data_IF_335650665386
#
_entry.id   IF_335650665386
#
_cell.length_a   1.000
_cell.length_b   1.000
_cell.length_c   1.000
_cell.angle_alpha   90.00
_cell.angle_beta   90.00
_cell.angle_gamma   90.00
#
_symmetry.space_group_name_H-M   'P 1'
#
loop_
_entity.id
_entity.type
_entity.pdbx_description
1 polymer ?
#
# COMPACT_ATOMS: atom_id res chain seq x y z
N UNK A 1 19.57 4.53 10.45
CA UNK A 1 19.49 4.45 8.89
C UNK A 1 19.80 5.38 7.65
N UNK A 2 20.08 6.55 8.63
CA UNK A 2 20.71 7.76 7.83
C UNK A 2 19.71 8.53 6.29
N UNK A 3 18.34 7.98 6.56
CA UNK A 3 17.79 8.66 5.69
C UNK A 3 17.16 9.94 6.58
N UNK A 4 17.00 11.09 5.38
CA UNK A 4 16.49 12.54 5.80
C UNK A 4 15.13 12.44 5.15
N UNK A 5 14.53 13.29 6.07
CA UNK A 5 12.98 13.94 5.24
C UNK A 5 12.56 15.24 5.86
N UNK A 6 12.35 16.29 4.38
CA UNK A 6 11.82 17.47 3.90
C UNK A 6 10.68 17.47 4.85
N UNK A 7 10.00 16.79 4.96
CA UNK A 7 8.74 16.60 6.23
C UNK A 7 9.05 16.03 7.44
N UNK A 8 8.53 16.33 9.19
CA UNK A 8 8.67 16.32 9.65
C UNK A 8 7.18 14.97 9.90
N UNK A 9 6.20 15.06 9.33
CA UNK A 9 5.47 14.23 9.03
C UNK A 9 6.05 12.65 8.59
N UNK A 10 6.43 13.00 7.30
CA UNK A 10 7.41 12.13 6.77
C UNK A 10 8.34 10.95 7.77
N UNK A 11 9.39 12.03 8.11
CA UNK A 11 9.93 11.22 9.49
C UNK A 11 9.42 10.37 10.26
N UNK A 12 8.20 11.06 11.06
CA UNK A 12 7.62 10.51 11.68
C UNK A 12 6.71 8.94 11.42
N UNK A 13 6.48 8.99 10.20
CA UNK A 13 6.16 7.77 9.49
C UNK A 13 7.07 6.86 9.32
N UNK A 14 8.13 7.21 9.00
CA UNK A 14 9.44 6.36 8.60
C UNK A 14 9.39 5.77 10.27
N UNK A 15 10.18 6.32 11.19
CA UNK A 15 10.32 5.54 12.49
C UNK A 15 9.60 4.70 12.32
N UNK A 16 8.27 4.52 12.24
CA UNK A 16 7.86 3.49 12.75
C UNK A 16 8.37 2.39 12.58
N UNK A 17 8.99 2.06 11.23
CA UNK A 17 9.78 1.03 10.87
C UNK A 17 11.10 0.40 11.24
N UNK A 18 11.44 1.18 12.50
CA UNK A 18 12.82 1.13 13.64
C UNK A 18 11.95 0.34 14.98
N UNK A 19 10.54 0.98 15.10
CA UNK A 19 9.89 0.14 16.37
C UNK A 19 9.14 -1.08 16.20
N UNK A 20 10.04 -1.75 16.51
CA UNK A 20 9.75 -3.67 16.34
C UNK A 20 8.34 -3.80 17.28
N UNK A 21 7.89 -3.08 18.54
CA UNK A 21 6.94 -3.02 19.25
C UNK A 21 5.90 -2.36 18.54
N UNK A 22 5.64 -1.81 17.60
CA UNK A 22 4.45 -0.71 17.22
C UNK A 22 3.57 -2.36 16.56
N UNK A 23 1.93 -2.30 17.14
CA UNK A 23 1.18 -2.71 16.90
C UNK A 23 1.07 -3.05 15.27
N UNK A 24 0.29 -4.17 14.67
CA UNK A 24 0.66 -4.00 13.09
C UNK A 24 -0.69 -4.29 12.64
N UNK A 25 -1.66 -3.38 11.45
CA UNK A 25 -2.05 -3.32 11.03
C UNK A 25 -2.33 -5.24 10.40
N UNK A 26 -3.05 -6.11 10.89
CA UNK A 26 -3.39 -7.80 10.75
C UNK A 26 -4.24 -7.31 9.35
N UNK A 27 -3.98 -8.01 7.55
CA UNK A 27 -5.07 -8.81 6.95
C UNK A 27 -5.88 -9.60 7.58
N UNK A 28 -6.95 -9.82 7.44
CA UNK A 28 -8.22 -10.67 7.98
C UNK A 28 -8.21 -11.83 7.35
N UNK A 29 -7.75 -11.72 6.06
CA UNK A 29 -8.03 -12.90 5.13
C UNK A 29 -6.32 -13.40 4.53
N UNK A 30 -5.19 -13.34 5.57
CA UNK A 30 -4.03 -13.72 5.05
C UNK A 30 -2.97 -13.37 6.43
N UNK A 31 -2.13 -13.92 6.46
CA UNK A 31 -0.92 -13.96 7.76
C UNK A 31 -0.17 -12.95 7.15
N UNK A 32 -0.48 -12.03 6.69
CA UNK A 32 0.38 -10.36 6.54
C UNK A 32 -0.15 -9.36 7.42
N UNK A 33 0.90 -8.47 7.83
CA UNK A 33 0.66 -7.48 8.86
C UNK A 33 1.61 -6.29 7.86
N UNK A 34 0.74 -4.94 8.14
CA UNK A 34 1.41 -3.28 7.40
C UNK A 34 1.85 -2.75 8.83
N UNK A 35 2.67 -2.15 9.03
CA UNK A 35 3.00 -1.13 9.69
C UNK A 35 2.04 0.47 9.84
N UNK A 36 1.35 0.38 8.45
CA UNK A 36 0.67 1.04 8.27
C UNK A 36 -0.93 0.80 7.62
N UNK A 37 -1.96 1.88 8.37
CA UNK A 37 -3.20 1.26 7.93
C UNK A 37 -3.62 1.17 6.34
N UNK A 38 -3.38 2.13 5.59
CA UNK A 38 -3.12 2.64 4.40
C UNK A 38 -2.75 0.91 3.15
N UNK A 39 -1.42 1.43 4.02
CA UNK A 39 -0.80 -0.12 3.55
C UNK A 39 -1.61 -1.38 3.46
N UNK A 40 -1.98 -1.65 4.34
CA UNK A 40 -2.95 -2.85 5.03
C UNK A 40 -4.27 -2.43 3.62
N UNK A 41 -5.18 -1.34 3.55
CA UNK A 41 -6.26 -1.33 3.11
C UNK A 41 -6.14 -1.31 1.34
N UNK A 42 -4.70 -0.73 1.15
CA UNK A 42 -3.73 -0.69 -0.36
C UNK A 42 -4.37 -2.62 -0.57
N UNK A 43 -3.59 -3.46 0.07
CA UNK A 43 -3.02 -4.52 -0.18
C UNK A 43 -4.70 -5.53 0.00
N UNK A 44 -5.74 -5.14 0.77
CA UNK A 44 -7.10 -5.35 0.13
C UNK A 44 -7.87 -5.68 -1.32
N UNK A 45 -6.99 -4.61 -2.00
CA UNK A 45 -7.26 -4.67 -3.00
C UNK A 45 -6.77 -6.61 -4.18
N UNK A 46 -6.11 -6.98 -3.06
CA UNK A 46 -5.25 -8.08 -4.00
C UNK A 46 -6.85 -9.19 -3.85
N UNK A 47 -7.71 -9.13 -2.47
CA UNK A 47 -8.32 -9.94 -1.79
C UNK A 47 -9.29 -9.30 -2.76
N UNK A 48 -10.16 -8.60 -3.08
CA UNK A 48 -11.14 -8.06 -3.94
C UNK A 48 -11.29 -8.37 -5.57
N UNK A 49 -12.29 -9.13 -6.16
CA UNK A 49 -12.37 -9.28 -7.31
C UNK A 49 -12.29 -8.15 -8.56
N UNK A 50 -12.96 -7.35 -7.49
CA UNK A 50 -12.75 -5.92 -8.34
C UNK A 50 -11.65 -5.00 -8.71
N UNK A 51 -11.94 -4.81 -10.16
CA UNK A 51 -11.30 -4.25 -10.72
C UNK A 51 -11.41 -2.72 -11.57
N UNK A 52 -11.28 -1.82 -10.71
CA UNK A 52 -11.87 -0.65 -11.24
C UNK A 52 -11.35 0.52 -12.19
N UNK A 53 -10.46 0.14 -12.67
CA UNK A 53 -9.36 0.67 -13.44
C UNK A 53 -9.17 -0.01 -14.74
N UNK A 54 -9.55 -0.05 -15.59
CA UNK A 54 -9.61 -0.30 -17.38
C UNK A 54 -8.38 0.16 -18.13
N UNK A 55 -7.75 -0.21 -18.96
CA UNK A 55 -6.98 0.41 -19.70
C UNK A 55 -7.84 0.17 -21.42
N UNK A 56 -8.02 1.46 -22.04
CA UNK A 56 -8.57 1.56 -22.97
C UNK A 56 -8.67 1.25 -24.05
N UNK A 57 -7.11 1.13 -24.42
CA UNK A 57 -6.30 0.54 -25.43
C UNK A 57 -6.43 -0.95 -25.34
N UNK A 58 -6.65 -1.88 -24.25
CA UNK A 58 -6.10 -3.58 -24.12
C UNK A 58 -7.18 -4.00 -23.53
N UNK A 59 -8.32 -3.31 -23.03
CA UNK A 59 -9.09 -3.82 -21.83
C UNK A 59 -8.50 -4.73 -20.71
N UNK A 60 -7.45 -4.05 -20.31
CA UNK A 60 -6.51 -4.79 -19.27
C UNK A 60 -6.97 -4.24 -17.92
N UNK A 61 -7.82 -4.93 -16.97
CA UNK A 61 -8.29 -4.51 -15.89
C UNK A 61 -7.06 -4.61 -14.59
N UNK A 62 -7.16 -3.44 -14.06
CA UNK A 62 -6.61 -3.17 -12.36
C UNK A 62 -6.88 -3.17 -11.41
N UNK A 63 -7.02 -3.44 -10.01
CA UNK A 63 -7.37 -3.36 -8.65
C UNK A 63 -6.80 -1.91 -8.25
N UNK A 64 -5.75 -1.09 -9.23
CA UNK A 64 -5.09 0.03 -8.38
C UNK A 64 -4.89 1.15 -9.54
N UNK A 65 -5.55 2.27 -9.19
CA UNK A 65 -4.90 3.47 -10.16
C UNK A 65 -3.74 3.47 -10.92
N UNK A 66 -2.62 3.31 -9.77
CA UNK A 66 -1.06 3.89 -10.11
C UNK A 66 -0.72 1.95 -10.66
N UNK A 67 -1.07 1.15 -10.67
CA UNK A 67 -0.92 0.19 -11.47
C UNK A 67 -1.13 0.35 -13.43
N UNK A 68 -2.51 0.98 -13.41
CA UNK A 68 -3.12 1.50 -14.56
C UNK A 68 -2.22 2.43 -15.52
N UNK A 69 -1.22 2.93 -13.97
CA UNK A 69 -0.84 4.31 -14.88
C UNK A 69 0.81 3.91 -15.01
N UNK A 70 1.33 2.99 -14.44
CA UNK A 70 2.44 2.23 -15.04
C UNK A 70 2.44 1.56 -16.41
N UNK A 71 1.21 0.75 -16.21
CA UNK A 71 1.13 -0.16 -17.67
C UNK A 71 0.36 0.92 -18.77
N UNK A 72 0.16 1.95 -18.76
CA UNK A 72 -0.28 2.84 -19.89
C UNK A 72 1.29 3.62 -20.12
#
# INVERSE_FOLDING_TARGET
CGKQFHRTCHLRSHMRIHNKNLERFHCQQCSLSFLRRHDLTRHMYIHSPIKPFSCDRCGKAFCRRDALQRHL
#
